data_IF_083810943725
#
_entry.id   IF_083810943725
#
_cell.length_a   1.000
_cell.length_b   1.000
_cell.length_c   1.000
_cell.angle_alpha   90.00
_cell.angle_beta   90.00
_cell.angle_gamma   90.00
#
_symmetry.space_group_name_H-M   'P 1'
#
loop_
_entity.id
_entity.type
_entity.pdbx_description
1 polymer ?
#
# COMPACT_ATOMS: atom_id res chain seq x y z
N UNK A 1 -4.34 -23.98 1.58
CA UNK A 1 -3.50 -22.70 2.30
C UNK A 1 -2.70 -23.52 3.34
N UNK A 2 -3.25 -23.97 4.54
CA UNK A 2 -2.79 -24.21 5.76
C UNK A 2 -1.54 -25.59 5.31
N UNK A 3 -2.20 -26.67 4.61
CA UNK A 3 -0.94 -27.46 4.17
C UNK A 3 -0.18 -27.59 3.37
N UNK A 4 -0.11 -26.32 2.28
CA UNK A 4 1.03 -26.07 1.59
C UNK A 4 1.66 -25.15 2.04
N UNK A 5 1.43 -24.45 3.25
CA UNK A 5 2.54 -23.56 4.54
C UNK A 5 3.50 -24.35 5.22
N UNK A 6 2.70 -25.08 5.10
CA UNK A 6 3.42 -26.35 6.31
C UNK A 6 4.31 -26.83 5.39
N UNK A 7 3.98 -27.52 4.36
CA UNK A 7 5.04 -28.01 3.04
C UNK A 7 5.68 -27.55 2.34
N UNK A 8 5.93 -26.30 2.48
CA UNK A 8 6.57 -24.84 2.30
C UNK A 8 7.79 -24.97 3.39
N UNK A 9 6.98 -24.69 4.79
CA UNK A 9 8.08 -24.64 5.72
C UNK A 9 9.01 -25.98 5.83
N UNK A 10 8.19 -26.70 5.64
CA UNK A 10 9.22 -28.22 5.50
C UNK A 10 10.11 -28.82 4.51
N UNK A 11 10.16 -27.84 3.41
CA UNK A 11 11.16 -27.70 2.68
C UNK A 11 12.11 -27.27 2.57
N UNK A 12 11.90 -26.07 3.24
CA UNK A 12 13.33 -25.32 3.94
C UNK A 12 14.16 -25.79 5.01
N UNK A 13 15.52 -25.32 4.81
CA UNK A 13 16.41 -25.91 5.88
C UNK A 13 16.03 -24.85 7.77
N UNK A 14 16.50 -25.63 8.11
CA UNK A 14 16.61 -25.68 9.64
C UNK A 14 16.73 -23.75 10.35
N UNK A 15 17.46 -23.68 9.39
CA UNK A 15 18.15 -22.26 9.53
C UNK A 15 17.64 -20.84 8.66
N UNK A 16 16.49 -21.13 7.82
CA UNK A 16 15.82 -20.26 6.99
C UNK A 16 14.23 -20.44 7.42
N UNK A 17 13.97 -21.20 8.22
CA UNK A 17 12.27 -21.65 8.95
C UNK A 17 12.31 -20.26 9.46
N UNK A 18 10.90 -19.66 9.20
CA UNK A 18 10.19 -18.74 9.70
C UNK A 18 10.47 -18.70 11.43
N UNK A 19 10.52 -17.75 12.35
CA UNK A 19 10.38 -18.08 13.21
C UNK A 19 8.83 -17.30 14.17
N UNK A 20 8.09 -16.46 13.13
CA UNK A 20 7.02 -16.42 13.31
C UNK A 20 6.60 -16.10 12.29
N UNK A 21 5.20 -16.55 12.23
CA UNK A 21 4.20 -16.53 11.13
C UNK A 21 3.01 -15.95 11.28
N UNK A 22 2.71 -14.27 10.77
CA UNK A 22 1.74 -13.54 10.95
C UNK A 22 0.82 -13.75 9.94
N UNK A 23 -0.34 -14.32 10.08
CA UNK A 23 -1.53 -14.72 9.06
C UNK A 23 -2.93 -13.77 9.29
N UNK A 24 -3.24 -12.81 7.91
CA UNK A 24 -4.41 -12.02 7.53
C UNK A 24 -5.26 -13.58 7.58
N UNK A 25 -6.73 -13.07 8.18
CA UNK A 25 -7.60 -13.91 8.02
C UNK A 25 -8.65 -13.31 7.25
N UNK A 26 -9.17 -14.32 5.88
CA UNK A 26 -10.38 -13.92 4.92
C UNK A 26 -11.56 -13.70 5.99
N UNK A 27 -11.43 -13.27 6.84
CA UNK A 27 -13.30 -13.26 7.55
C UNK A 27 -12.95 -11.54 8.27
N UNK A 28 -12.37 -10.71 8.50
CA UNK A 28 -12.59 -9.85 8.92
C UNK A 28 -11.96 -8.84 7.92
N UNK A 29 -12.05 -7.19 7.31
CA UNK A 29 -11.25 -6.58 6.55
C UNK A 29 -10.10 -5.83 7.28
N UNK A 30 -9.07 -6.96 7.28
CA UNK A 30 -8.05 -6.37 7.62
C UNK A 30 -7.62 -5.82 6.58
N UNK A 31 -6.57 -4.66 7.19
CA UNK A 31 -6.28 -3.65 6.48
C UNK A 31 -5.20 -4.24 5.53
N UNK A 32 -4.15 -5.11 6.47
CA UNK A 32 -3.34 -5.85 5.63
C UNK A 32 -3.25 -6.85 4.78
N UNK A 33 -4.44 -7.83 4.70
CA UNK A 33 -5.19 -8.69 3.76
C UNK A 33 -5.16 -7.77 2.05
N UNK A 34 -6.20 -6.77 2.59
CA UNK A 34 -6.03 -6.11 0.86
C UNK A 34 -5.15 -5.84 0.49
N UNK A 35 -3.59 -5.29 1.19
CA UNK A 35 -2.47 -4.85 0.29
C UNK A 35 -2.09 -6.00 -0.31
N UNK A 36 -2.37 -7.32 0.44
CA UNK A 36 -1.28 -8.29 0.16
C UNK A 36 -2.56 -8.83 -1.40
N UNK A 37 -3.48 -8.62 -1.45
CA UNK A 37 -4.44 -9.23 -2.23
C UNK A 37 -4.49 -8.12 -3.42
N UNK A 38 -4.03 -6.56 -3.19
CA UNK A 38 -3.42 -5.70 -4.39
C UNK A 38 -2.39 -5.95 -5.37
N UNK A 39 -1.37 -6.92 -4.83
CA UNK A 39 -0.50 -7.40 -5.22
C UNK A 39 -0.81 -8.17 -6.44
N UNK A 40 -1.94 -8.69 -6.46
CA UNK A 40 -2.89 -9.80 -7.80
C UNK A 40 -2.67 -8.51 -8.69
N UNK A 41 -3.13 -7.22 -8.49
CA UNK A 41 -3.35 -6.29 -9.34
C UNK A 41 -2.16 -5.36 -10.53
N UNK A 42 -1.16 -6.29 -9.72
CA UNK A 42 0.15 -5.60 -10.55
C UNK A 42 0.70 -6.76 -11.59
N UNK A 43 0.22 -6.20 -12.96
CA UNK A 43 0.62 -6.70 -14.26
C UNK A 43 1.36 -8.01 -14.53
N UNK A 44 2.55 -8.09 -14.21
CA UNK A 44 3.54 -8.60 -13.67
C UNK A 44 3.30 -10.07 -13.16
N UNK A 45 2.45 -10.03 -12.10
CA UNK A 45 1.67 -11.55 -11.35
C UNK A 45 0.50 -11.06 -12.37
N UNK A 46 -0.32 -10.86 -12.52
CA UNK A 46 -1.59 -11.33 -13.65
C UNK A 46 -1.16 -11.79 -14.68
N UNK A 47 0.19 -11.46 -15.54
CA UNK A 47 0.23 -12.44 -16.63
C UNK A 47 0.73 -13.50 -16.51
N UNK A 48 1.41 -13.92 -15.38
CA UNK A 48 2.14 -15.09 -14.72
C UNK A 48 1.15 -15.70 -14.47
N UNK A 49 0.03 -15.44 -13.60
CA UNK A 49 -1.10 -16.10 -13.30
C UNK A 49 -2.17 -16.73 -14.10
N UNK A 50 -2.12 -15.78 -15.31
CA UNK A 50 -2.86 -16.06 -16.63
C UNK A 50 -2.21 -17.14 -17.86
N UNK A 51 -0.61 -16.82 -17.63
CA UNK A 51 -0.25 -17.87 -18.60
C UNK A 51 0.01 -19.55 -17.78
N UNK A 52 -0.01 -19.58 -16.47
CA UNK A 52 -0.19 -20.53 -16.02
C UNK A 52 -0.76 -21.98 -15.90
N UNK A 53 -0.35 -23.32 -16.91
CA UNK A 53 -1.12 -23.94 -16.94
C UNK A 53 -1.32 -25.09 -15.96
N UNK A 54 -0.30 -25.34 -15.04
CA UNK A 54 -0.47 -26.49 -13.88
C UNK A 54 0.21 -25.72 -13.00
N UNK A 55 -0.28 -26.09 -11.39
CA UNK A 55 0.50 -25.82 -10.35
C UNK A 55 1.47 -25.40 -9.70
N UNK A 56 1.91 -24.16 -9.81
CA UNK A 56 3.65 -24.03 -9.72
C UNK A 56 3.72 -22.95 -8.45
N UNK A 57 4.92 -23.15 -7.76
CA UNK A 57 5.45 -22.53 -6.74
C UNK A 57 6.40 -21.53 -7.68
N UNK A 58 6.43 -20.62 -7.49
CA UNK A 58 6.88 -18.87 -7.67
C UNK A 58 7.76 -18.46 -6.69
N UNK A 59 8.67 -17.86 -6.72
CA UNK A 59 9.92 -17.09 -5.83
C UNK A 59 9.55 -16.00 -6.26
N UNK A 60 9.17 -15.00 -5.72
CA UNK A 60 9.60 -13.56 -5.92
C UNK A 60 9.78 -12.79 -4.82
N UNK A 61 10.69 -11.45 -5.46
CA UNK A 61 11.50 -10.55 -4.19
C UNK A 61 10.43 -9.05 -4.49
N UNK A 62 9.91 -8.98 -3.33
CA UNK A 62 9.01 -7.63 -3.54
C UNK A 62 9.68 -6.54 -3.41
N UNK A 63 11.24 -5.87 -3.26
CA UNK A 63 12.24 -5.38 -2.89
C UNK A 63 13.04 -5.20 -4.29
N UNK A 64 12.38 -5.95 -5.00
CA UNK A 64 13.69 -5.76 -6.15
C UNK A 64 14.95 -5.81 -5.40
N UNK A 65 15.65 -4.76 -6.31
CA UNK A 65 17.29 -4.71 -5.31
C UNK A 65 17.34 -3.30 -4.43
N UNK A 66 16.10 -2.33 -4.06
CA UNK A 66 16.36 -1.69 -3.17
C UNK A 66 17.27 -1.78 -1.98
N UNK A 67 17.33 -2.89 -1.49
CA UNK A 67 17.73 -3.25 -0.17
C UNK A 67 19.77 -3.19 -0.34
N UNK A 68 19.82 -2.64 -1.52
CA UNK A 68 21.29 -2.56 -2.08
C UNK A 68 21.44 -0.70 -1.18
N UNK A 69 20.78 0.28 -1.41
CA UNK A 69 21.12 1.32 -1.09
C UNK A 69 20.11 1.90 -0.17
N UNK A 70 19.44 1.23 0.89
CA UNK A 70 18.03 1.77 1.37
C UNK A 70 17.94 0.79 2.47
N UNK A 71 17.31 0.97 3.53
CA UNK A 71 16.88 0.27 4.51
C UNK A 71 15.89 -0.46 4.58
N UNK A 72 15.75 -1.71 5.39
CA UNK A 72 14.66 -2.51 5.06
C UNK A 72 13.25 -1.69 5.71
N UNK A 73 13.34 -0.86 6.56
CA UNK A 73 12.30 0.01 6.88
C UNK A 73 11.61 0.75 6.16
N UNK A 74 12.58 1.31 5.13
CA UNK A 74 12.25 2.78 4.38
C UNK A 74 11.62 1.85 3.76
N UNK A 75 12.30 0.49 2.75
CA UNK A 75 11.61 0.23 1.52
C UNK A 75 10.29 -0.79 1.73
N UNK A 76 10.19 -1.30 3.24
CA UNK A 76 9.09 -1.83 3.66
C UNK A 76 7.69 -0.90 3.41
N UNK A 77 8.49 0.16 4.07
CA UNK A 77 7.32 1.49 4.07
C UNK A 77 6.64 1.78 2.57
N UNK A 78 7.89 2.38 1.78
CA UNK A 78 7.49 1.93 0.13
C UNK A 78 6.52 1.60 -0.59
N UNK A 79 7.14 0.43 -0.28
CA UNK A 79 6.04 -0.89 -0.62
C UNK A 79 4.79 -0.90 0.01
N UNK A 80 4.93 -0.33 0.98
CA UNK A 80 3.16 -0.51 1.52
C UNK A 80 2.27 0.41 1.22
N UNK A 81 2.81 1.85 0.91
CA UNK A 81 2.51 2.61 -0.04
C UNK A 81 2.25 2.67 -0.92
N UNK A 82 3.03 1.81 -2.21
CA UNK A 82 2.66 1.68 -3.43
C UNK A 82 1.44 0.52 -3.14
N UNK A 83 1.01 -0.90 -2.80
CA UNK A 83 0.29 -1.77 -2.62
C UNK A 83 -0.72 -1.00 -1.99
N UNK A 84 -0.82 -0.27 -0.79
CA UNK A 84 -2.15 0.45 -0.64
C UNK A 84 -2.71 1.69 -1.86
N UNK A 85 -2.13 2.04 -2.45
CA UNK A 85 -2.59 3.32 -3.48
C UNK A 85 -3.06 2.10 -4.66
N UNK A 86 -2.23 1.51 -4.72
CA UNK A 86 -2.60 0.28 -5.71
C UNK A 86 -3.62 -0.44 -5.51
N UNK A 87 -4.24 -0.66 -4.37
CA UNK A 87 -5.66 -1.22 -3.89
C UNK A 87 -6.43 0.19 -4.08
N UNK A 88 -6.32 1.10 -4.06
CA UNK A 88 -7.06 1.91 -3.67
C UNK A 88 -7.34 2.84 -5.09
N UNK A 89 -6.42 3.02 -5.91
CA UNK A 89 -6.89 3.63 -7.19
C UNK A 89 -5.98 3.07 -7.99
N UNK A 90 -6.06 1.86 -8.78
CA UNK A 90 -5.45 1.06 -10.20
C UNK A 90 -4.34 2.28 -10.93
N UNK A 91 -5.84 2.18 -11.55
CA UNK A 91 -5.30 2.94 -13.06
C UNK A 91 -4.41 4.59 -12.71
N UNK A 92 -4.65 5.16 -12.15
CA UNK A 92 -3.80 6.38 -11.50
C UNK A 92 -2.27 5.81 -10.87
N UNK A 93 -2.21 5.22 -10.16
CA UNK A 93 -1.17 4.38 -9.73
C UNK A 93 -0.30 3.78 -10.60
N UNK A 94 -0.65 2.96 -11.38
CA UNK A 94 0.01 2.57 -12.55
C UNK A 94 0.42 3.56 -13.78
N UNK A 95 -0.23 4.63 -13.91
CA UNK A 95 0.53 6.09 -14.65
C UNK A 95 1.13 6.49 -13.39
N UNK A 96 1.87 7.13 -12.07
CA UNK A 96 2.41 7.20 -11.84
C UNK A 96 3.61 6.42 -11.64
N UNK A 97 3.62 5.40 -11.56
CA UNK A 97 4.66 4.56 -11.43
C UNK A 97 5.60 4.47 -12.49
N UNK A 98 4.85 5.21 -14.00
CA UNK A 98 5.29 5.18 -15.25
C UNK A 98 5.63 6.24 -15.72
N UNK A 99 6.20 7.01 -15.14
CA UNK A 99 6.58 8.67 -14.93
C UNK A 99 6.73 8.95 -16.79
N UNK A 100 7.73 8.54 -17.60
CA UNK A 100 7.93 7.82 -19.19
C UNK A 100 7.95 6.93 -19.87
N UNK A 101 7.35 7.49 -21.31
CA UNK A 101 7.31 6.02 -22.30
C UNK A 101 8.41 5.12 -21.93
N UNK A 102 9.57 5.79 -21.70
CA UNK A 102 11.07 4.89 -21.41
C UNK A 102 11.32 4.12 -20.19
N UNK A 103 10.33 4.65 -19.03
CA UNK A 103 10.43 3.80 -18.03
C UNK A 103 9.81 2.11 -18.03
N UNK A 104 10.75 1.37 -17.89
CA UNK A 104 10.46 0.05 -18.32
C UNK A 104 11.29 -0.69 -16.66
N UNK A 105 10.38 -1.66 -16.27
CA UNK A 105 11.07 -2.31 -15.29
C UNK A 105 12.04 -3.63 -16.05
N UNK A 106 13.23 -4.33 -15.36
CA UNK A 106 14.07 -5.33 -15.73
C UNK A 106 13.35 -6.65 -15.85
N UNK A 107 13.74 -7.46 -16.43
CA UNK A 107 12.91 -8.88 -16.66
C UNK A 107 12.76 -9.70 -15.62
N UNK A 108 13.40 -9.15 -14.41
CA UNK A 108 13.14 -9.61 -13.06
C UNK A 108 12.54 -9.21 -11.94
N UNK A 109 12.67 -8.06 -12.57
CA UNK A 109 11.81 -6.77 -11.08
C UNK A 109 10.68 -6.96 -11.58
N UNK A 110 9.94 -6.28 -10.00
CA UNK A 110 8.49 -6.07 -10.40
C UNK A 110 7.84 -4.50 -10.59
N UNK A 111 9.02 -3.73 -9.90
CA UNK A 111 8.69 -2.20 -9.89
C UNK A 111 9.40 -1.63 -11.19
N UNK A 112 9.28 -0.80 -11.66
CA UNK A 112 9.95 -0.02 -12.31
C UNK A 112 11.27 0.73 -12.20
N UNK A 113 12.33 0.38 -13.21
CA UNK A 113 13.74 1.15 -12.97
C UNK A 113 13.62 2.71 -12.58
N UNK A 114 13.86 3.14 -11.56
CA UNK A 114 13.84 4.34 -11.13
C UNK A 114 15.24 5.25 -10.41
N UNK A 115 15.41 6.03 -10.73
CA UNK A 115 16.59 6.43 -9.58
C UNK A 115 15.83 7.09 -8.56
N UNK A 116 16.94 7.41 -7.40
CA UNK A 116 15.99 7.79 -5.73
C UNK A 116 15.54 9.54 -6.49
N UNK A 117 16.03 10.21 -7.01
CA UNK A 117 15.09 11.39 -6.93
C UNK A 117 13.74 11.23 -8.21
N UNK A 118 13.21 10.10 -8.62
CA UNK A 118 12.40 9.61 -9.36
C UNK A 118 11.85 8.83 -8.50
N UNK A 119 12.11 8.09 -7.25
CA UNK A 119 11.85 7.53 -6.47
C UNK A 119 10.63 8.42 -5.47
N UNK A 120 11.27 9.38 -4.99
CA UNK A 120 11.10 10.50 -4.59
C UNK A 120 9.98 10.87 -4.85
N UNK A 121 9.65 11.56 -6.21
CA UNK A 121 8.52 12.34 -6.82
C UNK A 121 7.27 11.31 -7.25
N UNK A 122 7.90 9.86 -7.23
CA UNK A 122 6.69 8.37 -7.34
C UNK A 122 6.13 8.53 -5.61
N UNK A 123 6.74 8.67 -4.63
CA UNK A 123 6.08 7.92 -3.14
C UNK A 123 5.35 9.54 -2.80
N UNK A 124 5.96 11.05 -3.43
CA UNK A 124 5.43 12.07 -3.69
C UNK A 124 3.55 12.15 -3.56
N UNK A 125 3.57 11.61 -5.20
CA UNK A 125 2.42 11.28 -5.85
C UNK A 125 1.59 10.51 -5.25
N UNK A 126 2.01 9.27 -4.89
CA UNK A 126 1.64 8.33 -4.25
C UNK A 126 0.35 8.94 -3.21
N UNK A 127 2.04 9.26 -2.09
CA UNK A 127 0.79 9.70 -0.44
C UNK A 127 -0.07 10.91 -0.80
N UNK A 128 0.19 11.74 -1.53
CA UNK A 128 -0.86 13.34 -2.15
C UNK A 128 -2.16 12.29 -2.81
N UNK A 129 -1.91 11.35 -3.52
CA UNK A 129 -3.47 10.41 -3.97
C UNK A 129 -4.26 9.90 -2.81
N UNK A 130 -3.52 8.95 -2.40
CA UNK A 130 -3.90 8.43 -1.12
C UNK A 130 -4.89 9.03 0.34
N UNK A 131 -3.85 9.75 0.61
CA UNK A 131 -4.66 11.27 1.11
C UNK A 131 -5.92 12.03 0.11
N UNK A 132 -5.79 12.44 -1.07
CA UNK A 132 -6.80 13.03 -1.79
C UNK A 132 -8.07 12.42 -1.43
N UNK A 133 -7.41 11.14 -2.08
CA UNK A 133 -8.81 9.83 -2.25
C UNK A 133 -9.71 9.77 -0.72
N UNK A 134 -8.71 9.69 0.58
CA UNK A 134 -9.22 9.73 1.61
C UNK A 134 -10.21 10.96 2.30
N UNK A 135 -9.87 12.25 1.74
CA UNK A 135 -10.13 13.36 2.56
C UNK A 135 -11.94 13.38 1.18
N UNK A 136 -11.76 12.59 0.04
CA UNK A 136 -12.79 13.00 -0.23
C UNK A 136 -13.99 12.16 -0.22
N UNK A 137 -13.44 10.63 0.23
CA UNK A 137 -14.40 9.47 0.61
C UNK A 137 -14.79 9.86 2.09
N UNK A 138 -13.94 10.65 3.02
CA UNK A 138 -14.72 10.96 4.34
C UNK A 138 -15.02 12.62 4.36
N UNK A 139 -15.12 12.92 3.80
CA UNK A 139 -15.23 14.59 3.74
C UNK A 139 -14.27 15.24 4.80
N UNK A 140 -12.88 14.70 4.45
CA UNK A 140 -12.26 15.66 5.74
C UNK A 140 -11.05 16.77 4.94
N UNK A 141 -10.74 17.48 5.61
CA UNK A 141 -9.95 18.76 4.75
C UNK A 141 -9.09 17.67 5.17
N UNK A 142 -7.73 17.32 4.01
CA UNK A 142 -6.62 16.99 3.88
C UNK A 142 -5.51 17.47 4.49
N UNK A 143 -5.47 19.27 4.57
CA UNK A 143 -4.61 20.03 5.14
C UNK A 143 -4.87 20.08 6.43
N UNK A 144 -5.64 19.22 7.37
CA UNK A 144 -5.85 19.21 9.04
C UNK A 144 -5.04 18.29 9.44
N UNK A 145 -4.75 17.12 8.19
CA UNK A 145 -3.83 15.83 8.47
C UNK A 145 -2.88 16.31 9.44
N UNK A 146 -2.34 15.67 10.11
CA UNK A 146 -0.89 15.11 10.97
C UNK A 146 -0.14 14.16 10.42
N UNK A 147 1.54 13.91 10.21
CA UNK A 147 1.87 12.79 10.15
C UNK A 147 1.58 11.26 10.28
N UNK A 148 0.82 11.56 11.82
CA UNK A 148 0.40 10.30 12.74
C UNK A 148 -0.80 10.13 11.44
N UNK A 149 -1.71 10.96 11.40
CA UNK A 149 -3.09 10.51 10.34
C UNK A 149 -2.75 9.56 9.35
N UNK A 150 -1.44 10.55 8.36
CA UNK A 150 -0.99 10.12 7.09
C UNK A 150 -0.51 8.43 7.30
N UNK A 151 0.35 8.15 8.07
CA UNK A 151 0.58 6.99 8.40
C UNK A 151 -0.96 6.12 9.04
N UNK A 152 -1.67 6.34 9.60
CA UNK A 152 -2.39 5.22 9.80
C UNK A 152 -3.39 5.70 8.38
N UNK A 153 -3.71 6.13 7.75
CA UNK A 153 -4.61 5.94 6.86
C UNK A 153 -3.53 5.29 5.77
N UNK A 154 -2.11 5.16 5.47
CA UNK A 154 -1.39 4.77 4.85
C UNK A 154 -1.51 3.09 5.30
N UNK A 155 -1.36 2.61 6.49
CA UNK A 155 -1.33 1.60 7.00
C UNK A 155 -2.96 0.81 7.19
N UNK A 156 -3.77 1.76 7.13
CA UNK A 156 -5.14 1.52 6.87
C UNK A 156 -5.81 1.14 8.77
N UNK A 157 -4.80 0.93 9.81
CA UNK A 157 -5.52 0.87 10.48
C UNK A 157 -6.13 1.79 11.49
N UNK A 158 -6.76 2.57 11.03
CA UNK A 158 -7.95 3.20 11.52
C UNK A 158 -8.74 4.16 10.23
N UNK A 159 -10.09 4.45 10.65
CA UNK A 159 -11.13 4.83 9.66
C UNK A 159 -11.20 6.36 9.59
N UNK A 160 -11.03 7.11 10.55
CA UNK A 160 -11.32 8.18 10.69
C UNK A 160 -9.94 8.67 11.70
N UNK A 161 -9.71 10.05 10.94
CA UNK A 161 -8.64 10.86 11.30
C UNK A 161 -8.60 11.85 12.92
N UNK A 162 -8.12 11.25 13.52
CA UNK A 162 -8.48 12.21 15.06
C UNK A 162 -8.21 13.88 15.12
N UNK A 163 -7.29 14.20 14.29
CA UNK A 163 -6.98 15.86 13.90
C UNK A 163 -7.96 15.92 13.27
N UNK A 164 -8.60 15.50 12.37
CA UNK A 164 -9.45 16.31 11.46
C UNK A 164 -10.63 16.73 12.11
N UNK A 165 -11.47 15.77 13.25
CA UNK A 165 -12.54 15.34 14.28
C UNK A 165 -12.43 16.26 14.49
N UNK A 166 -11.01 16.90 15.72
CA UNK A 166 -10.62 18.09 16.47
C UNK A 166 -10.98 19.26 16.07
N UNK A 167 -10.87 19.55 14.49
CA UNK A 167 -10.91 20.97 13.66
C UNK A 167 -12.65 20.89 13.17
N UNK A 168 -13.63 19.73 13.05
CA UNK A 168 -14.59 20.06 12.71
C UNK A 168 -15.72 20.29 14.05
N UNK A 169 -15.20 19.93 14.87
CA UNK A 169 -16.07 20.34 15.97
C UNK A 169 -16.52 21.44 16.46
N UNK A 170 -15.43 22.32 16.45
CA UNK A 170 -15.45 23.83 16.59
C UNK A 170 -16.17 24.83 15.50
N UNK A 171 -16.28 24.08 13.89
CA UNK A 171 -17.17 24.79 12.79
C UNK A 171 -18.68 24.22 13.10
N UNK A 172 -18.67 22.90 13.10
CA UNK A 172 -20.32 22.81 13.82
C UNK A 172 -20.68 23.34 14.81
N UNK A 173 -20.53 23.69 15.53
CA UNK A 173 -20.61 24.92 16.94
C UNK A 173 -21.23 25.91 16.09
N UNK A 174 -20.27 26.59 15.49
CA UNK A 174 -20.60 27.51 14.86
C UNK A 174 -21.92 27.86 14.07
N UNK A 175 -21.80 27.33 13.10
CA UNK A 175 -23.04 26.69 12.13
C UNK A 175 -24.54 26.40 13.46
N UNK A 176 -24.00 25.56 14.05
CA UNK A 176 -25.47 25.19 15.18
C UNK A 176 -25.93 26.68 15.50
N UNK A 177 -24.69 27.90 16.35
CA UNK A 177 -24.77 28.54 16.72
C UNK A 177 -25.72 29.69 16.26
N UNK A 178 -25.59 29.89 14.60
CA UNK A 178 -26.17 30.51 13.50
C UNK A 178 -27.22 30.23 13.10
N UNK A 179 -27.68 29.24 13.19
CA UNK A 179 -28.98 28.89 13.06
C UNK A 179 -29.89 28.53 14.14
N UNK A 180 -29.49 28.61 15.80
CA UNK A 180 -30.12 29.34 16.62
C UNK A 180 -30.55 30.46 16.73
N UNK A 181 -29.90 31.13 16.08
CA UNK A 181 -30.20 32.47 16.09
C UNK A 181 -30.87 33.54 15.29
N UNK A 182 -31.63 32.54 14.15
CA UNK A 182 -32.31 33.00 13.00
C UNK A 182 -33.48 32.42 13.23
#
# INVERSE_FOLDING_TARGET
>A
MAEEVAALIRSLRIEEQPKQINVTRNGMLDPLERLFQACLKVEEFGDFILKATEPQMVLFNLYDDWLKTISSYTVFSGLILILKVLNANTERTKVILKPDKTTIAEPHHIWPTLSDNEWIKVEAQLKDLIIADYGKKNNVNVASLIQSDIRDIILGTQTNAPSAQRQQIPQIEKQTKEQSCS
#
